data_IF_495944984345
#
_entry.id   IF_495944984345
#
_cell.length_a   1.000
_cell.length_b   1.000
_cell.length_c   1.000
_cell.angle_alpha   90.00
_cell.angle_beta   90.00
_cell.angle_gamma   90.00
#
_symmetry.space_group_name_H-M   'P 1'
#
loop_
_entity.id
_entity.type
_entity.pdbx_description
1 polymer ?
#
# COMPACT_ATOMS: atom_id res chain seq x y z
N UNK A 1 -6.39 -1.79 -12.52
CA UNK A 1 -6.84 -2.59 -11.19
C UNK A 1 -6.13 -2.33 -9.80
N UNK A 2 -6.35 -1.22 -9.16
CA UNK A 2 -4.92 -0.65 -8.50
C UNK A 2 -6.00 -0.73 -7.21
N UNK A 3 -5.97 -1.44 -5.79
CA UNK A 3 -6.56 -0.64 -4.56
C UNK A 3 -5.57 0.33 -3.91
N UNK A 4 -6.16 1.58 -4.65
CA UNK A 4 -5.64 3.15 -4.09
C UNK A 4 -6.02 3.19 -2.66
N UNK A 5 -5.32 2.81 -1.81
CA UNK A 5 -5.35 2.21 -0.31
C UNK A 5 -4.38 3.54 -0.05
N UNK A 6 -4.66 4.95 0.34
CA UNK A 6 -3.97 5.16 1.21
C UNK A 6 -4.73 6.31 2.43
N UNK A 7 -3.84 7.11 3.43
CA UNK A 7 -4.05 7.08 4.57
C UNK A 7 -3.70 8.41 5.13
N UNK A 8 -4.73 9.40 4.87
CA UNK A 8 -4.54 10.23 6.09
C UNK A 8 -5.57 11.58 5.55
N UNK A 9 -6.39 12.11 6.62
CA UNK A 9 -7.05 12.97 6.59
C UNK A 9 -7.14 14.20 6.00
N UNK A 10 -8.40 14.19 5.34
CA UNK A 10 -8.82 16.28 4.07
C UNK A 10 -10.18 16.32 3.93
N UNK A 11 -10.78 17.14 4.26
CA UNK A 11 -12.40 17.28 3.99
C UNK A 11 -12.32 18.50 3.10
N UNK A 12 -12.46 18.04 1.37
CA UNK A 12 -12.64 19.05 0.53
C UNK A 12 -13.21 18.68 -0.45
N UNK A 13 -14.32 19.74 -0.76
CA UNK A 13 -15.26 18.87 -1.90
C UNK A 13 -14.83 18.82 -3.41
N UNK A 14 -14.64 17.54 -3.72
CA UNK A 14 -14.11 17.23 -5.20
C UNK A 14 -14.97 18.02 -6.56
N UNK A 15 -14.38 18.68 -7.69
CA UNK A 15 -15.30 18.81 -8.94
C UNK A 15 -15.36 17.24 -9.73
N UNK A 16 -15.83 17.16 -10.29
CA UNK A 16 -16.31 15.25 -11.15
C UNK A 16 -14.67 15.63 -12.57
N UNK A 17 -14.30 14.46 -12.13
CA UNK A 17 -12.91 14.22 -13.28
C UNK A 17 -13.70 13.37 -13.53
N UNK A 18 -13.05 13.40 -15.28
CA UNK A 18 -14.03 12.47 -16.29
C UNK A 18 -13.83 10.78 -16.26
N UNK A 19 -13.04 10.77 -15.35
CA UNK A 19 -12.37 9.29 -15.61
C UNK A 19 -12.66 8.68 -14.40
N UNK A 20 -13.99 7.36 -14.48
CA UNK A 20 -14.23 6.14 -13.77
C UNK A 20 -13.62 5.24 -13.56
N UNK A 21 -12.88 4.66 -12.38
CA UNK A 21 -12.74 3.90 -12.18
C UNK A 21 -13.76 3.14 -11.91
N UNK A 22 -13.02 1.26 -11.91
CA UNK A 22 -14.37 0.44 -11.57
C UNK A 22 -14.76 -0.08 -10.02
N UNK A 23 -14.36 1.17 -8.98
CA UNK A 23 -14.84 1.36 -7.70
C UNK A 23 -14.54 0.69 -6.46
N UNK A 24 -14.85 1.81 -5.23
CA UNK A 24 -13.59 0.45 -4.03
C UNK A 24 -14.39 -0.91 -3.50
N UNK A 25 -15.54 -0.97 -3.86
CA UNK A 25 -15.96 -2.34 -3.96
C UNK A 25 -16.40 -2.14 -2.54
N UNK A 26 -16.04 -3.41 -1.60
CA UNK A 26 -16.47 -3.77 -0.01
C UNK A 26 -14.93 -3.50 0.61
N UNK A 27 -13.87 -2.62 -0.30
CA UNK A 27 -12.61 -2.65 0.85
C UNK A 27 -13.04 -1.42 2.27
N UNK A 28 -13.80 -0.28 1.77
CA UNK A 28 -13.99 0.47 2.65
C UNK A 28 -14.72 -0.09 3.83
N UNK A 29 -15.04 -1.07 3.75
CA UNK A 29 -15.56 -2.17 5.31
C UNK A 29 -14.73 -3.12 5.50
N UNK A 30 -14.27 -3.79 4.42
CA UNK A 30 -12.96 -4.69 5.06
C UNK A 30 -11.95 -4.47 5.82
N UNK A 31 -11.14 -3.16 5.56
CA UNK A 31 -10.20 -2.77 6.06
C UNK A 31 -10.49 -2.25 7.38
N UNK A 32 -11.59 -2.07 8.06
CA UNK A 32 -11.70 -1.92 8.97
C UNK A 32 -11.80 -3.21 9.96
N UNK A 33 -12.29 -4.14 9.38
CA UNK A 33 -12.56 -5.52 10.19
C UNK A 33 -11.20 -6.42 9.53
N UNK A 34 -10.75 -6.38 8.68
CA UNK A 34 -9.39 -7.68 8.27
C UNK A 34 -8.29 -7.44 9.07
N UNK A 35 -7.78 -7.90 9.93
CA UNK A 35 -6.38 -7.92 11.11
C UNK A 35 -5.35 -7.52 9.69
N UNK A 36 -5.44 -8.17 8.29
CA UNK A 36 -4.12 -8.89 7.62
C UNK A 36 -4.35 -8.30 5.94
N UNK A 37 -5.22 -7.02 5.81
CA UNK A 37 -5.16 -7.24 4.37
C UNK A 37 -3.93 -6.57 3.18
N UNK A 38 -3.73 -7.83 2.31
CA UNK A 38 -2.36 -7.41 1.79
C UNK A 38 -2.85 -6.13 0.66
N UNK A 39 -2.05 -5.52 0.15
CA UNK A 39 -2.32 -4.76 -1.13
C UNK A 39 -1.53 -5.58 -1.72
N UNK A 40 -2.19 -5.21 -3.24
CA UNK A 40 -1.13 -6.13 -4.27
C UNK A 40 -1.16 -5.04 -6.04
N UNK A 41 0.10 -4.47 -6.10
CA UNK A 41 -0.31 -3.82 -7.19
C UNK A 41 1.01 -4.39 -8.75
N UNK A 42 0.88 -4.31 -9.68
CA UNK A 42 1.50 -5.24 -10.42
C UNK A 42 2.92 -4.04 -11.20
N UNK A 43 1.47 -2.94 -11.27
CA UNK A 43 2.06 -1.95 -11.71
C UNK A 43 3.00 -1.04 -10.50
N UNK A 44 4.60 -0.76 -10.23
CA UNK A 44 5.37 -0.11 -9.57
C UNK A 44 5.73 1.11 -10.54
N UNK A 45 5.25 2.13 -10.14
CA UNK A 45 5.74 3.57 -10.61
C UNK A 45 5.31 5.13 -10.11
N UNK A 46 5.82 6.08 -10.00
CA UNK A 46 5.34 7.22 -9.41
C UNK A 46 4.07 7.59 -9.87
N UNK A 47 3.86 6.94 -10.53
CA UNK A 47 2.10 7.33 -11.21
C UNK A 47 1.37 6.63 -10.18
N UNK A 48 1.23 5.54 -10.01
CA UNK A 48 0.66 4.81 -9.14
C UNK A 48 0.49 4.69 -7.42
N UNK A 49 1.88 5.03 -6.84
CA UNK A 49 2.27 4.84 -6.27
C UNK A 49 3.01 6.83 -5.47
N UNK A 50 1.65 7.27 -5.46
CA UNK A 50 1.84 8.87 -5.16
C UNK A 50 2.02 9.33 -3.62
N UNK A 51 2.30 10.37 -3.63
CA UNK A 51 2.46 11.05 -1.83
C UNK A 51 0.41 11.03 -1.64
N UNK A 52 0.05 11.98 -2.46
CA UNK A 52 -1.49 12.44 -2.39
C UNK A 52 -2.51 11.50 -3.45
N UNK A 53 -3.48 11.16 -2.94
CA UNK A 53 -4.63 10.27 -3.66
C UNK A 53 -5.33 11.17 -3.96
N UNK A 54 -5.97 11.28 -4.80
CA UNK A 54 -7.49 12.06 -5.39
C UNK A 54 -8.67 11.58 -4.90
N UNK A 55 -9.05 10.23 -4.22
CA UNK A 55 -9.87 9.59 -4.09
C UNK A 55 -9.61 8.46 -2.60
N UNK A 56 -10.13 8.49 -1.96
CA UNK A 56 -9.65 7.84 -0.59
C UNK A 56 -11.19 6.41 -0.61
N UNK A 57 -10.82 5.47 -1.35
CA UNK A 57 -11.84 4.12 -1.47
C UNK A 57 -11.48 3.86 0.36
N UNK A 58 -10.38 3.47 0.60
CA UNK A 58 -10.21 2.42 1.82
C UNK A 58 -9.44 3.34 2.39
N UNK A 59 -9.26 4.12 3.53
CA UNK A 59 -8.15 4.84 4.52
C UNK A 59 -7.67 3.04 5.57
N UNK A 60 -6.32 3.44 5.34
CA UNK A 60 -5.18 2.15 6.21
C UNK A 60 -5.34 2.61 7.50
N UNK A 61 -5.66 4.14 8.07
CA UNK A 61 -5.82 4.49 9.68
C UNK A 61 -7.16 4.76 10.00
N UNK A 62 -7.71 5.24 11.17
CA UNK A 62 -8.63 6.12 11.69
C UNK A 62 -9.06 6.90 12.99
N UNK A 63 -9.47 7.54 12.93
CA UNK A 63 -9.39 8.75 14.20
C UNK A 63 -9.65 7.53 15.08
N UNK A 64 -8.78 8.75 16.21
CA UNK A 64 -8.83 7.69 17.84
C UNK A 64 -10.17 7.28 18.24
N UNK A 65 -11.21 7.99 17.74
CA UNK A 65 -12.18 7.52 18.49
C UNK A 65 -13.16 6.49 17.53
N UNK A 66 -12.29 5.63 16.87
CA UNK A 66 -13.01 4.80 15.47
C UNK A 66 -12.42 3.24 16.12
N UNK A 67 -13.44 2.51 16.26
CA UNK A 67 -12.57 0.97 16.39
C UNK A 67 -12.63 0.70 14.97
N UNK A 68 -11.07 -0.08 15.20
CA UNK A 68 -10.78 -0.37 13.87
C UNK A 68 -9.74 -1.52 14.13
N UNK A 69 -10.57 -2.88 14.01
CA UNK A 69 -9.23 -4.22 14.48
C UNK A 69 -8.70 -4.28 13.57
N UNK A 70 -9.08 -4.20 12.08
CA UNK A 70 -8.41 -4.21 10.51
C UNK A 70 -7.39 -3.62 9.97
N UNK A 71 -7.19 -3.85 9.54
CA UNK A 71 -6.17 -2.55 8.54
C UNK A 71 -5.26 -3.34 7.07
N UNK A 72 -4.50 -2.31 6.25
CA UNK A 72 -3.59 -2.84 5.21
C UNK A 72 -2.33 -3.45 6.38
N UNK A 73 -1.81 -4.45 5.86
CA UNK A 73 -0.38 -4.95 6.71
C UNK A 73 1.20 -4.65 5.72
N UNK A 74 0.87 -5.36 4.66
CA UNK A 74 1.61 -5.17 3.35
C UNK A 74 1.46 -4.67 2.35
N UNK A 75 2.01 -3.93 1.08
CA UNK A 75 1.93 -3.57 0.56
C UNK A 75 2.72 -4.39 -0.68
N UNK A 76 2.72 -5.36 -1.61
CA UNK A 76 3.16 -5.96 -2.67
C UNK A 76 3.19 -5.83 -4.01
N UNK A 77 4.30 -5.21 -4.63
CA UNK A 77 4.74 -4.60 -5.43
C UNK A 77 5.34 -5.78 -6.64
N UNK A 78 5.29 -5.61 -7.48
CA UNK A 78 6.17 -5.91 -8.48
C UNK A 78 8.37 -5.78 -8.91
N UNK A 79 7.74 -5.01 -7.37
CA UNK A 79 9.79 -4.64 -6.99
C UNK A 79 10.08 -5.15 -5.57
N UNK A 80 8.83 -4.80 -4.82
CA UNK A 80 9.52 -4.81 -3.31
C UNK A 80 8.01 -4.79 -2.73
N UNK A 81 8.19 -5.36 -1.41
CA UNK A 81 7.08 -5.85 -0.29
C UNK A 81 7.65 -4.48 1.23
N UNK A 82 6.46 -3.41 0.99
CA UNK A 82 6.17 -2.73 1.97
C UNK A 82 5.43 -3.35 3.23
N UNK A 83 5.85 -2.45 4.41
CA UNK A 83 4.97 -3.28 5.36
C UNK A 83 4.30 -1.98 6.17
N UNK A 84 2.75 -2.18 6.27
CA UNK A 84 2.45 -0.96 7.42
C UNK A 84 1.92 -1.33 8.41
N UNK A 85 2.56 -0.22 9.54
CA UNK A 85 2.63 -0.13 10.97
C UNK A 85 1.44 0.66 11.43
N UNK A 86 0.13 0.40 12.22
CA UNK A 86 -1.17 1.22 12.28
C UNK A 86 -0.53 2.23 13.37
N UNK A 87 0.55 2.09 14.50
CA UNK A 87 1.17 2.86 14.94
C UNK A 87 2.34 3.64 14.32
N UNK A 88 2.84 3.82 13.47
CA UNK A 88 3.32 4.92 13.10
C UNK A 88 3.24 5.08 11.59
N UNK A 89 2.93 6.67 11.16
CA UNK A 89 2.45 6.79 9.89
C UNK A 89 3.62 6.74 8.49
N UNK A 90 2.83 5.85 7.65
CA UNK A 90 3.89 5.91 6.61
C UNK A 90 3.92 3.95 5.90
N UNK A 91 4.81 3.92 4.70
CA UNK A 91 5.21 2.40 4.61
C UNK A 91 6.34 2.20 5.06
N UNK A 92 7.35 1.24 5.59
CA UNK A 92 8.62 0.63 5.71
C UNK A 92 8.95 -0.26 5.01
N UNK A 93 9.86 0.20 3.41
CA UNK A 93 10.49 -1.13 2.68
C UNK A 93 11.36 -2.42 3.66
N UNK A 94 10.70 -3.34 3.70
CA UNK A 94 10.94 -4.44 4.10
C UNK A 94 11.44 -5.64 3.23
N UNK A 95 11.19 -5.21 2.15
CA UNK A 95 12.11 -6.03 1.13
C UNK A 95 12.07 -5.88 -0.02
N UNK A 96 13.40 -6.27 -0.66
CA UNK A 96 13.35 -6.05 -2.60
C UNK A 96 13.27 -7.23 -2.98
N UNK A 97 12.57 -7.10 -4.56
CA UNK A 97 12.82 -8.54 -5.25
C UNK A 97 14.04 -8.40 -5.82
N UNK A 98 14.38 -9.83 -5.91
CA UNK A 98 15.81 -10.10 -6.63
C UNK A 98 15.94 -9.25 -7.66
N UNK A 99 16.45 -8.51 -7.96
CA UNK A 99 17.68 -7.91 -9.22
C UNK A 99 17.00 -6.29 -9.03
N UNK A 100 16.09 -5.97 -7.69
CA UNK A 100 16.21 -4.71 -7.11
C UNK A 100 16.64 -3.97 -6.37
N UNK A 101 16.99 -2.91 -6.49
CA UNK A 101 17.66 -2.08 -5.18
C UNK A 101 16.71 -0.97 -4.72
N UNK A 102 17.34 -0.32 -3.10
CA UNK A 102 16.50 0.15 -2.61
C UNK A 102 16.50 1.81 -3.39
N UNK A 103 17.38 2.11 -4.10
CA UNK A 103 17.56 3.21 -4.98
C UNK A 103 16.35 3.27 -6.11
N UNK A 104 16.78 2.11 -6.84
CA UNK A 104 15.50 1.75 -8.33
C UNK A 104 14.42 1.87 -7.92
N UNK A 105 13.80 1.32 -6.41
CA UNK A 105 12.44 1.33 -5.66
C UNK A 105 12.29 2.65 -5.08
N UNK A 106 13.51 3.78 -4.47
CA UNK A 106 13.09 5.10 -4.12
C UNK A 106 12.45 6.05 -5.28
N UNK A 107 13.18 5.75 -6.64
CA UNK A 107 13.16 6.56 -7.99
C UNK A 107 11.92 5.81 -8.41
N UNK A 108 11.65 4.56 -8.19
CA UNK A 108 9.71 4.50 -8.52
C UNK A 108 8.92 4.64 -7.83
N UNK A 109 9.36 5.30 -7.04
CA UNK A 109 7.91 5.45 -5.19
C UNK A 109 7.84 7.25 -5.54
N UNK A 110 6.33 7.58 -5.34
CA UNK A 110 6.37 9.19 -4.80
C UNK A 110 5.92 9.38 -4.16
N UNK A 111 5.87 8.36 -3.00
CA UNK A 111 5.84 8.66 -1.67
C UNK A 111 6.68 8.37 -0.83
N UNK A 112 7.36 9.10 0.57
CA UNK A 112 8.64 8.77 1.70
C UNK A 112 8.22 7.90 1.98
N UNK A 113 8.83 6.69 1.88
CA UNK A 113 8.65 5.99 3.43
C UNK A 113 10.28 5.44 4.00
N UNK A 114 10.08 4.95 4.77
CA UNK A 114 11.32 4.04 5.83
C UNK A 114 11.79 2.90 5.20
N UNK A 115 13.15 2.50 5.74
CA UNK A 115 13.83 1.99 5.49
C UNK A 115 14.45 0.66 6.50
N UNK A 116 13.56 -0.37 6.73
CA UNK A 116 14.15 -1.34 7.89
C UNK A 116 15.37 -1.77 7.80
N UNK A 117 16.61 -1.25 8.85
CA UNK A 117 17.61 -1.84 9.07
C UNK A 117 18.05 -2.93 8.49
N UNK A 118 17.29 -4.31 8.53
CA UNK A 118 17.84 -4.67 7.22
C UNK A 118 16.57 -5.60 6.74
N UNK A 119 17.14 -4.94 5.65
CA UNK A 119 16.33 -4.91 3.64
C UNK A 119 16.27 -6.50 3.52
N UNK A 120 15.49 -7.32 3.48
CA UNK A 120 15.83 -8.65 2.93
C UNK A 120 15.60 -8.27 1.56
N UNK A 121 16.56 -9.61 0.87
CA UNK A 121 16.26 -9.93 -0.68
C UNK A 121 14.49 -11.09 -0.14
N UNK A 122 13.89 -10.58 -1.21
CA UNK A 122 12.36 -11.60 -0.70
C UNK A 122 12.63 -12.71 -1.52
N UNK A 123 13.29 -13.77 -1.18
CA UNK A 123 13.54 -15.13 -1.61
C UNK A 123 12.02 -15.73 -2.05
N UNK A 124 12.67 -16.18 -3.44
CA UNK A 124 11.71 -17.01 -4.58
C UNK A 124 11.12 -18.20 -3.63
N UNK A 125 9.98 -17.89 -2.90
CA UNK A 125 9.06 -19.37 -2.66
C UNK A 125 8.33 -20.01 -3.96
N UNK A 126 8.96 -20.73 -4.52
CA UNK A 126 8.07 -21.38 -6.01
C UNK A 126 8.14 -22.33 -5.67
N UNK A 127 9.40 -23.39 -4.99
CA UNK A 127 10.11 -24.41 -4.60
C UNK A 127 9.33 -25.41 -4.07
N UNK A 128 8.45 -25.09 -2.81
CA UNK A 128 8.34 -25.80 -1.83
C UNK A 128 6.80 -26.23 -1.74
N UNK A 129 6.13 -25.95 -3.00
CA UNK A 129 4.49 -26.96 -3.05
C UNK A 129 4.01 -26.94 -4.42
N UNK A 130 4.70 -27.79 -5.30
CA UNK A 130 4.34 -28.23 -7.08
C UNK A 130 4.63 -29.58 -6.04
N UNK A 131 3.99 -30.89 -5.65
CA UNK A 131 4.37 -31.94 -5.54
C UNK A 131 2.89 -32.41 -5.14
#
# INVERSE_FOLDING_TARGET
MVVQISILWGSETIPPKPVRFPGSFGSAYLYFLVPNVILFSLAHSQRNLVSKVDFVSAPGTSGENIFRPGGPRFLLTSRCLFDFDQSVPGFRLRSVHPGETIETVTDNTGFEFDVTEEVAELGFLVSKNLN
#
